data_IF_433782801360
#
_entry.id   IF_433782801360
#
_cell.length_a   1.000
_cell.length_b   1.000
_cell.length_c   1.000
_cell.angle_alpha   90.00
_cell.angle_beta   90.00
_cell.angle_gamma   90.00
#
_symmetry.space_group_name_H-M   'P 1'
#
loop_
_entity.id
_entity.type
_entity.pdbx_description
1 polymer ?
#
# COMPACT_ATOMS: atom_id res chain seq x y z
N UNK A 1 -1.27 6.63 8.88
CA UNK A 1 -0.42 7.92 8.95
C UNK A 1 0.28 8.74 7.86
N UNK A 2 0.08 8.22 6.87
CA UNK A 2 1.48 8.70 6.16
C UNK A 2 -0.02 9.74 5.14
N UNK A 3 -0.70 9.43 5.03
CA UNK A 3 -1.91 10.14 3.87
C UNK A 3 -2.09 11.75 4.43
N UNK A 4 -1.99 12.68 3.33
CA UNK A 4 -2.35 14.14 3.98
C UNK A 4 -3.91 14.61 3.58
N UNK A 5 -4.33 13.91 2.68
CA UNK A 5 -6.20 13.99 2.76
C UNK A 5 -6.78 12.84 2.49
N UNK A 6 -7.77 12.54 3.18
CA UNK A 6 -8.65 11.37 2.96
C UNK A 6 -10.17 11.83 2.52
N UNK A 7 -10.48 11.42 1.78
CA UNK A 7 -11.89 12.57 1.22
C UNK A 7 -13.19 11.24 0.67
N UNK A 8 -12.46 9.94 0.79
CA UNK A 8 -12.85 8.83 0.29
C UNK A 8 -13.41 7.62 0.91
N UNK A 9 -13.95 8.00 2.41
CA UNK A 9 -14.75 7.37 3.51
C UNK A 9 -15.83 8.09 3.20
N UNK A 10 -17.24 7.34 3.20
CA UNK A 10 -18.44 7.44 3.38
C UNK A 10 -19.00 8.16 4.91
N UNK A 11 -19.48 9.16 5.02
CA UNK A 11 -19.84 9.36 6.29
C UNK A 11 -18.56 10.72 7.48
N UNK A 12 -17.58 10.30 6.43
CA UNK A 12 -16.20 11.12 6.86
C UNK A 12 -16.17 12.26 6.01
N UNK A 13 -16.14 13.59 6.06
CA UNK A 13 -15.81 14.72 5.36
C UNK A 13 -14.00 14.39 5.46
N UNK A 14 -13.81 15.12 4.42
CA UNK A 14 -11.99 15.73 4.38
C UNK A 14 -11.19 15.18 5.57
N UNK A 15 -10.01 14.70 5.85
CA UNK A 15 -9.40 14.71 6.88
C UNK A 15 -8.18 14.51 7.07
N UNK A 16 -7.20 14.05 7.71
CA UNK A 16 -6.08 13.82 7.48
C UNK A 16 -5.85 12.41 8.00
N UNK A 17 -4.56 11.78 7.54
CA UNK A 17 -4.12 10.44 8.00
C UNK A 17 -4.24 10.41 9.74
N UNK A 18 -3.25 11.47 10.47
CA UNK A 18 -2.84 11.34 11.89
C UNK A 18 -4.47 11.82 12.55
N UNK A 19 -5.12 12.43 12.06
CA UNK A 19 -6.45 12.93 12.91
C UNK A 19 -7.51 11.59 12.56
N UNK A 20 -7.41 11.14 11.56
CA UNK A 20 -8.24 10.03 11.96
C UNK A 20 -7.85 8.61 12.35
N UNK A 21 -6.89 8.36 12.84
CA UNK A 21 -5.96 7.62 13.50
C UNK A 21 -6.48 7.50 14.82
N UNK A 22 -5.91 8.87 14.83
CA UNK A 22 -6.45 9.59 16.43
C UNK A 22 -7.91 9.55 16.73
N UNK A 23 -8.98 9.42 16.31
CA UNK A 23 -10.20 9.12 16.22
C UNK A 23 -10.31 7.73 16.47
N UNK A 24 -10.22 6.84 15.57
CA UNK A 24 -10.12 5.34 15.86
C UNK A 24 -9.44 4.94 17.16
N UNK A 25 -8.16 5.72 17.55
CA UNK A 25 -7.75 4.99 18.92
C UNK A 25 -8.43 5.47 20.33
N UNK A 26 -9.51 7.04 19.84
CA UNK A 26 -10.63 7.27 20.87
C UNK A 26 -11.52 6.15 21.36
N UNK A 27 -12.17 6.26 20.16
CA UNK A 27 -13.21 4.80 19.95
C UNK A 27 -13.05 4.18 20.62
N UNK A 28 -11.72 3.44 19.84
CA UNK A 28 -11.21 2.13 21.02
C UNK A 28 -11.30 2.19 22.51
N UNK A 29 -11.34 2.75 23.20
CA UNK A 29 -11.11 2.92 24.26
C UNK A 29 -12.56 3.11 25.43
N UNK A 30 -13.13 3.53 24.70
CA UNK A 30 -14.66 3.44 24.94
C UNK A 30 -15.14 1.52 25.47
N UNK A 31 -14.43 1.28 24.97
CA UNK A 31 -14.28 -0.73 25.03
C UNK A 31 -13.49 -1.03 26.05
N UNK A 32 -13.58 -2.30 26.76
CA UNK A 32 -12.48 -3.44 27.50
C UNK A 32 -11.92 -3.95 27.20
N UNK A 33 -10.97 -3.57 26.24
CA UNK A 33 -9.96 -3.97 25.14
C UNK A 33 -8.35 -3.65 25.85
N UNK A 34 -7.43 -4.41 25.85
CA UNK A 34 -6.20 -4.32 25.68
C UNK A 34 -5.48 -3.61 25.03
N UNK A 35 -4.82 -2.81 24.64
CA UNK A 35 -3.83 -2.61 23.67
C UNK A 35 -2.44 -2.45 23.96
N UNK A 36 -1.43 -3.34 23.20
CA UNK A 36 -0.82 -3.56 23.62
C UNK A 36 0.41 -2.66 22.43
N UNK A 37 0.83 -1.52 22.67
CA UNK A 37 1.60 -1.46 21.81
C UNK A 37 3.19 -0.95 21.87
N UNK A 38 3.99 -1.30 20.52
CA UNK A 38 5.65 -1.12 20.78
C UNK A 38 6.08 -3.03 20.64
N UNK A 39 4.77 -3.83 20.25
CA UNK A 39 4.60 -5.18 20.46
C UNK A 39 4.56 -5.86 18.91
N UNK A 40 5.81 -6.86 18.77
CA UNK A 40 5.76 -7.11 17.38
C UNK A 40 5.94 -8.68 17.52
N UNK A 41 4.97 -9.34 16.43
CA UNK A 41 4.92 -10.48 16.45
C UNK A 41 5.71 -11.35 15.61
N UNK A 42 6.08 -12.32 15.77
CA UNK A 42 7.59 -13.00 15.06
C UNK A 42 6.80 -14.45 14.97
N UNK A 43 6.06 -14.76 15.18
CA UNK A 43 5.59 -16.61 15.36
C UNK A 43 3.93 -16.26 15.43
N UNK A 44 3.15 -16.99 14.71
CA UNK A 44 2.02 -17.47 15.15
C UNK A 44 1.76 -19.79 14.89
N UNK A 45 1.04 -19.86 15.88
CA UNK A 45 1.63 -21.51 15.55
C UNK A 45 0.24 -21.90 16.36
N UNK A 46 -0.54 -22.59 15.83
CA UNK A 46 -1.94 -23.49 16.28
C UNK A 46 -1.80 -24.71 16.58
N UNK A 47 -1.92 -24.62 17.90
CA UNK A 47 -2.01 -25.91 18.94
C UNK A 47 -3.23 -26.11 19.62
N UNK A 48 -3.41 -26.12 20.74
CA UNK A 48 -4.87 -26.17 21.63
C UNK A 48 -5.55 -25.09 21.66
N UNK A 49 -4.84 -24.01 21.59
CA UNK A 49 -5.09 -22.47 21.15
C UNK A 49 -4.24 -22.19 20.18
N UNK A 50 -4.28 -21.06 19.89
CA UNK A 50 -3.70 -19.99 18.93
C UNK A 50 -2.60 -19.38 19.67
N UNK A 51 -1.03 -19.61 19.57
CA UNK A 51 -0.16 -19.21 19.92
C UNK A 51 0.48 -17.84 19.15
N UNK A 52 0.69 -16.85 19.79
CA UNK A 52 1.32 -15.64 19.45
C UNK A 52 2.76 -15.34 20.00
N UNK A 53 3.84 -15.87 19.43
CA UNK A 53 5.16 -15.36 20.01
C UNK A 53 5.60 -13.90 19.27
N UNK A 54 5.77 -13.18 20.38
CA UNK A 54 6.47 -11.65 20.37
C UNK A 54 7.89 -11.91 19.80
N UNK A 55 8.58 -10.62 19.60
CA UNK A 55 9.77 -10.35 19.68
C UNK A 55 10.54 -10.73 20.36
N UNK A 56 10.06 -9.72 21.52
CA UNK A 56 10.35 -10.24 23.11
C UNK A 56 10.15 -11.46 23.77
N UNK A 57 9.96 -12.60 23.30
CA UNK A 57 9.75 -14.10 23.44
C UNK A 57 8.57 -14.19 24.79
N UNK A 58 7.62 -13.19 24.54
CA UNK A 58 6.17 -13.39 25.24
C UNK A 58 5.64 -13.95 24.59
N UNK A 59 4.69 -15.01 24.84
CA UNK A 59 4.05 -15.99 24.18
C UNK A 59 2.06 -15.35 24.38
N UNK A 60 1.07 -14.96 23.52
CA UNK A 60 -0.03 -14.37 23.69
C UNK A 60 -0.88 -15.74 23.57
N UNK A 61 -1.78 -16.46 24.13
CA UNK A 61 -2.78 -17.16 23.79
C UNK A 61 -4.36 -17.36 23.40
N UNK A 62 -4.53 -17.29 22.27
CA UNK A 62 -6.32 -17.03 22.08
C UNK A 62 -6.44 -18.17 21.39
N UNK A 63 -8.21 -18.59 21.83
CA UNK A 63 -9.07 -18.78 20.79
C UNK A 63 -9.06 -18.74 19.49
N UNK A 64 -8.95 -17.67 19.10
CA UNK A 64 -9.28 -16.79 17.42
C UNK A 64 -8.19 -15.38 17.79
N UNK A 65 -7.48 -15.24 16.44
CA UNK A 65 -6.64 -14.00 16.35
C UNK A 65 -7.02 -14.03 14.89
N UNK A 66 -7.29 -12.54 14.74
CA UNK A 66 -7.79 -11.93 13.70
C UNK A 66 -6.61 -10.97 13.49
N UNK A 67 -5.52 -11.20 11.75
CA UNK A 67 -4.56 -10.12 11.63
C UNK A 67 -5.02 -9.42 10.93
N UNK A 68 -4.48 -8.14 10.88
CA UNK A 68 -4.73 -6.82 10.00
C UNK A 68 -3.13 -5.77 9.73
N UNK A 69 -2.28 -6.63 9.76
CA UNK A 69 -0.84 -6.55 9.95
C UNK A 69 -1.12 -5.14 8.69
N UNK A 70 -1.95 -5.00 7.53
CA UNK A 70 -1.72 -3.92 6.25
C UNK A 70 -0.27 -4.53 5.33
N UNK A 71 0.16 -3.86 4.85
CA UNK A 71 0.75 -3.81 3.85
C UNK A 71 1.74 -2.14 3.56
N UNK A 72 3.31 -2.58 3.61
CA UNK A 72 4.16 -2.03 2.86
C UNK A 72 4.36 -1.18 1.54
N UNK A 73 4.10 -0.19 0.57
CA UNK A 73 4.69 0.28 -0.07
C UNK A 73 6.20 -0.05 -0.60
N UNK A 74 6.31 -0.64 -1.70
CA UNK A 74 7.66 -0.79 -2.15
C UNK A 74 8.65 0.33 -2.42
N UNK A 75 9.84 0.47 -1.83
CA UNK A 75 10.47 1.45 -1.94
C UNK A 75 11.73 1.67 -3.39
N UNK A 76 11.93 1.98 -4.20
CA UNK A 76 12.42 2.59 -5.36
C UNK A 76 14.11 2.41 -4.50
N UNK A 77 14.45 3.28 -3.52
CA UNK A 77 15.81 2.96 -2.64
C UNK A 77 16.27 3.90 -3.13
N UNK A 78 16.29 5.00 -3.83
CA UNK A 78 17.00 6.26 -4.27
C UNK A 78 16.80 7.33 -3.76
N UNK A 79 18.43 7.76 -3.54
CA UNK A 79 18.57 9.19 -2.53
C UNK A 79 17.06 10.31 -3.08
N UNK A 80 16.91 10.88 -2.26
CA UNK A 80 15.75 11.58 -1.98
C UNK A 80 14.33 11.17 -1.72
N UNK A 81 14.23 9.81 -2.00
CA UNK A 81 12.66 9.12 -2.12
C UNK A 81 12.11 9.54 -0.57
N UNK A 82 13.32 9.14 -0.05
CA UNK A 82 12.62 9.31 2.06
C UNK A 82 12.54 10.34 2.24
N UNK A 83 13.31 11.26 1.86
CA UNK A 83 13.48 12.97 2.50
C UNK A 83 12.43 14.08 2.00
N UNK A 84 11.94 13.42 0.91
CA UNK A 84 10.51 13.99 -0.18
C UNK A 84 9.62 13.42 0.18
N UNK A 85 9.54 12.31 0.95
CA UNK A 85 8.24 11.69 1.44
C UNK A 85 7.03 12.56 1.93
N UNK A 86 5.73 13.33 1.29
CA UNK A 86 4.63 13.87 1.63
C UNK A 86 5.23 15.40 1.19
N UNK A 87 6.30 15.78 0.25
CA UNK A 87 6.85 16.93 -0.12
C UNK A 87 7.29 16.71 -1.55
N UNK A 88 6.68 15.63 -2.20
CA UNK A 88 6.56 15.23 -3.70
C UNK A 88 6.57 14.10 -3.95
N UNK A 89 6.90 13.41 -3.00
CA UNK A 89 7.03 12.05 -3.20
C UNK A 89 5.65 11.69 -2.64
N UNK A 90 4.82 10.30 -3.66
CA UNK A 90 3.76 9.62 -3.20
C UNK A 90 3.77 8.68 -3.33
N UNK A 91 2.88 7.67 -2.89
CA UNK A 91 2.19 6.41 -3.19
C UNK A 91 0.86 6.35 -3.23
N UNK A 92 0.36 7.27 -3.43
CA UNK A 92 -1.08 7.01 -3.34
C UNK A 92 -1.52 8.01 -4.19
N UNK A 93 -1.80 7.41 -5.68
CA UNK A 93 -2.48 8.91 -6.84
C UNK A 93 -4.02 9.34 -6.43
N UNK A 94 -4.58 8.08 -5.61
CA UNK A 94 -6.30 8.59 -5.31
C UNK A 94 -6.12 10.02 -4.03
N UNK A 95 -5.06 9.46 -3.25
CA UNK A 95 -5.09 10.32 -2.28
C UNK A 95 -4.66 11.82 -2.62
N UNK A 96 -3.02 11.68 -3.01
CA UNK A 96 -2.67 12.45 -3.24
C UNK A 96 -2.71 13.29 -4.40
N UNK A 97 -2.99 13.08 -5.33
CA UNK A 97 -3.29 13.42 -6.76
C UNK A 97 -3.46 14.77 -7.14
N UNK A 98 -4.57 14.97 -6.67
CA UNK A 98 -4.88 16.21 -6.38
C UNK A 98 -4.41 16.99 -5.77
N UNK A 99 -3.45 17.35 -4.99
CA UNK A 99 -2.38 18.32 -4.64
C UNK A 99 -1.45 18.55 -5.60
N UNK A 100 -1.27 17.77 -7.04
CA UNK A 100 -0.41 18.27 -8.19
C UNK A 100 -1.33 18.47 -9.44
N UNK A 101 -2.61 18.98 -9.01
CA UNK A 101 -3.09 19.64 -10.08
C UNK A 101 -2.61 20.57 -11.13
N UNK A 102 -1.99 20.60 -12.68
CA UNK A 102 -2.18 21.57 -13.60
C UNK A 102 0.12 21.01 -12.83
N UNK A 103 0.47 20.42 -12.26
CA UNK A 103 1.40 20.18 -12.14
C UNK A 103 2.56 19.10 -13.38
N UNK A 104 3.90 18.79 -13.43
CA UNK A 104 4.19 18.29 -14.22
C UNK A 104 4.68 16.69 -12.68
N UNK A 105 4.72 15.74 -13.36
CA UNK A 105 4.78 14.81 -12.10
C UNK A 105 5.30 13.53 -12.91
N UNK A 106 6.19 12.58 -12.13
CA UNK A 106 6.61 11.24 -12.36
C UNK A 106 6.00 10.31 -11.90
N UNK A 107 5.71 8.70 -12.60
CA UNK A 107 5.21 7.29 -12.39
C UNK A 107 6.42 6.51 -12.30
N UNK A 108 6.78 5.77 -11.27
CA UNK A 108 7.88 4.78 -11.55
C UNK A 108 7.10 3.69 -11.27
N UNK A 109 7.00 3.08 -12.43
CA UNK A 109 6.21 1.32 -12.17
C UNK A 109 5.62 1.62 -13.57
N UNK A 110 5.97 0.56 -14.33
CA UNK A 110 5.07 0.39 -15.60
C UNK A 110 4.27 -1.00 -15.49
N UNK A 111 3.54 -1.31 -14.12
CA UNK A 111 2.42 -2.27 -13.91
C UNK A 111 1.39 -2.02 -13.69
N UNK A 112 0.13 -2.81 -13.90
CA UNK A 112 -0.98 -2.32 -13.92
C UNK A 112 -1.50 -0.77 -12.73
N UNK A 113 -0.93 -1.08 -12.00
CA UNK A 113 -1.24 -0.38 -10.61
C UNK A 113 -0.28 0.92 -11.24
N UNK A 114 0.52 1.24 -11.66
CA UNK A 114 1.73 2.28 -12.26
C UNK A 114 0.73 2.75 -13.06
N UNK A 115 0.59 1.97 -14.54
CA UNK A 115 -0.32 2.51 -15.76
C UNK A 115 -1.83 3.14 -14.89
N UNK A 116 -2.68 2.59 -14.63
CA UNK A 116 -3.82 2.94 -13.75
C UNK A 116 -3.56 4.39 -12.89
N UNK A 117 -2.58 4.79 -12.34
CA UNK A 117 -2.31 5.62 -11.68
C UNK A 117 -2.26 6.81 -12.51
N UNK A 118 -1.13 6.47 -13.74
CA UNK A 118 -0.94 7.48 -14.91
C UNK A 118 -1.90 7.89 -15.59
N UNK A 119 -2.96 7.17 -15.82
CA UNK A 119 -4.19 7.43 -16.68
C UNK A 119 -4.83 8.18 -15.63
N UNK A 120 -5.51 8.22 -14.46
CA UNK A 120 -5.87 8.78 -13.49
C UNK A 120 -5.50 10.21 -13.38
N UNK A 121 -3.65 10.21 -13.28
CA UNK A 121 -2.96 11.65 -12.91
C UNK A 121 -3.58 12.41 -14.14
N UNK A 122 -2.70 11.72 -15.16
CA UNK A 122 -3.27 12.57 -16.42
C UNK A 122 -4.54 13.45 -16.88
N UNK A 123 -5.77 13.16 -16.09
CA UNK A 123 -6.89 13.83 -15.85
C UNK A 123 -6.53 15.08 -15.06
N UNK A 124 -5.58 15.36 -14.38
CA UNK A 124 -5.18 16.09 -13.20
C UNK A 124 -4.70 17.38 -13.31
N UNK A 125 -3.38 16.61 -13.55
CA UNK A 125 -2.21 17.13 -13.78
C UNK A 125 -1.21 17.81 -14.81
N UNK A 126 -0.91 18.45 -15.39
CA UNK A 126 -0.22 19.15 -16.65
C UNK A 126 0.17 18.16 -17.56
N UNK A 127 1.65 17.18 -16.85
CA UNK A 127 2.29 16.29 -17.88
C UNK A 127 2.56 15.15 -17.06
N UNK A 128 2.14 13.73 -17.41
CA UNK A 128 2.18 12.39 -16.81
C UNK A 128 4.08 11.78 -17.44
N UNK A 129 5.53 11.85 -16.64
CA UNK A 129 6.59 10.98 -17.03
C UNK A 129 6.11 9.71 -16.49
N UNK A 130 6.25 8.23 -17.20
CA UNK A 130 6.23 7.20 -16.82
C UNK A 130 7.62 6.69 -16.67
N UNK A 131 8.05 5.91 -15.93
CA UNK A 131 9.79 5.54 -15.73
C UNK A 131 9.08 3.93 -15.46
N UNK A 132 9.24 3.03 -16.16
CA UNK A 132 9.67 1.69 -16.29
C UNK A 132 10.98 1.15 -16.38
N UNK A 133 11.27 0.39 -15.49
CA UNK A 133 12.96 -0.50 -15.57
C UNK A 133 12.87 -1.39 -16.84
N UNK A 134 11.77 -1.78 -16.66
CA UNK A 134 11.77 -3.14 -17.58
C UNK A 134 11.89 -2.73 -18.97
N UNK A 135 12.45 -3.14 -19.86
CA UNK A 135 12.09 -2.95 -21.54
C UNK A 135 10.46 -2.78 -22.10
N UNK A 136 9.89 -3.44 -21.53
CA UNK A 136 8.41 -3.44 -21.91
C UNK A 136 7.81 -2.99 -20.19
N UNK A 137 6.48 -2.56 -20.04
CA UNK A 137 5.36 -2.64 -19.99
C UNK A 137 4.46 -3.56 -19.49
N UNK A 138 4.75 -4.13 -18.15
CA UNK A 138 4.02 -5.26 -17.68
C UNK A 138 2.28 -5.06 -17.56
N UNK A 139 1.70 -3.87 -17.55
CA UNK A 139 0.70 -3.90 -17.44
C UNK A 139 -0.34 -4.43 -18.15
N UNK A 140 -1.91 -4.64 -18.32
CA UNK A 140 -2.33 -5.32 -19.37
C UNK A 140 -3.01 -4.42 -21.04
N UNK A 141 -3.02 -4.55 -22.06
CA UNK A 141 -2.54 -4.26 -23.18
C UNK A 141 -3.79 -2.62 -23.31
N UNK A 142 -5.04 -3.51 -22.89
CA UNK A 142 -5.90 -2.29 -22.47
C UNK A 142 -5.92 -1.07 -21.80
N UNK A 143 -4.98 -1.08 -20.98
CA UNK A 143 -4.47 0.13 -20.30
C UNK A 143 -3.45 0.69 -20.81
N UNK A 144 -2.51 0.10 -21.45
CA UNK A 144 -1.10 0.54 -22.09
C UNK A 144 -1.93 1.06 -23.64
N UNK A 145 -3.00 0.68 -24.47
CA UNK A 145 -2.93 1.52 -25.14
C UNK A 145 -3.98 2.41 -24.80
N UNK A 146 -5.12 2.56 -23.44
CA UNK A 146 -5.83 3.73 -23.46
C UNK A 146 -4.72 4.87 -23.04
N UNK A 147 -3.11 3.99 -22.10
CA UNK A 147 -2.07 5.28 -21.67
C UNK A 147 -1.64 6.18 -22.51
N UNK A 148 -1.33 5.03 -23.75
CA UNK A 148 -0.44 5.78 -25.32
C UNK A 148 -1.11 6.82 -26.50
N UNK A 149 -2.97 6.22 -25.44
CA UNK A 149 -3.52 7.90 -26.34
C UNK A 149 -3.90 8.62 -25.58
N UNK A 150 -3.17 9.12 -24.46
CA UNK A 150 -3.40 10.39 -24.33
C UNK A 150 -2.04 11.37 -24.15
N UNK A 151 -2.48 12.89 -24.71
CA UNK A 151 -1.44 13.59 -25.13
C UNK A 151 -0.46 14.26 -23.90
N UNK A 152 -0.50 14.18 -22.71
CA UNK A 152 0.02 14.65 -21.98
C UNK A 152 0.92 13.63 -21.23
N UNK A 153 0.88 12.59 -21.89
CA UNK A 153 1.81 11.60 -21.49
C UNK A 153 3.23 10.82 -21.82
N UNK A 154 4.32 10.85 -21.07
CA UNK A 154 5.53 10.28 -21.89
C UNK A 154 6.01 9.11 -21.07
N UNK A 155 6.37 7.86 -21.76
CA UNK A 155 6.74 6.56 -21.38
C UNK A 155 8.13 6.24 -21.59
N UNK A 156 8.89 6.14 -20.72
CA UNK A 156 10.14 5.86 -20.67
C UNK A 156 10.44 4.57 -20.02
N UNK A 157 10.62 3.38 -20.96
CA UNK A 157 11.21 2.48 -20.59
C UNK A 157 12.66 2.20 -20.80
N UNK A 158 12.97 0.88 -20.27
CA UNK A 158 14.49 0.93 -19.55
C UNK A 158 15.60 1.60 -19.29
N UNK A 159 14.70 2.43 -18.14
CA UNK A 159 15.09 3.39 -17.30
C UNK A 159 15.11 3.00 -16.22
N UNK A 160 16.41 3.74 -15.07
CA UNK A 160 16.59 3.35 -14.20
C UNK A 160 16.77 4.48 -13.44
N UNK A 161 15.61 4.92 -12.85
CA UNK A 161 15.60 6.06 -11.14
C UNK A 161 16.93 6.07 -10.46
N UNK A 162 17.42 7.08 -10.24
CA UNK A 162 18.75 7.14 -9.56
C UNK A 162 18.59 8.43 -8.82
N UNK A 163 18.14 9.26 -8.87
CA UNK A 163 17.83 10.31 -7.85
C UNK A 163 16.30 10.85 -7.77
N UNK A 164 15.55 11.33 -6.67
CA UNK A 164 14.83 12.49 -6.26
C UNK A 164 15.39 13.59 -6.57
N UNK A 165 15.17 14.51 -6.81
CA UNK A 165 15.77 16.17 -6.39
C UNK A 165 14.88 17.14 -5.55
N UNK A 166 15.45 17.95 -5.04
CA UNK A 166 14.80 18.83 -4.59
C UNK A 166 15.31 19.88 -3.43
N UNK A 167 14.53 20.48 -2.79
CA UNK A 167 15.03 21.55 -1.70
C UNK A 167 14.47 21.07 -0.49
N UNK A 168 13.34 22.09 -0.40
CA UNK A 168 12.15 21.89 0.52
C UNK A 168 11.09 20.85 -0.10
N UNK A 169 11.00 20.82 -1.07
CA UNK A 169 9.79 20.08 -2.00
C UNK A 169 10.60 19.48 -3.04
N UNK A 170 10.07 18.05 -3.88
CA UNK A 170 10.41 17.62 -5.15
C UNK A 170 10.94 18.73 -6.25
N UNK A 171 11.66 18.85 -6.61
CA UNK A 171 11.27 19.51 -7.77
C UNK A 171 12.37 18.98 -9.48
N UNK A 172 12.80 18.05 -8.83
CA UNK A 172 12.73 17.14 -10.54
C UNK A 172 13.33 15.60 -10.31
N UNK A 173 13.45 14.56 -11.13
CA UNK A 173 14.07 12.94 -10.87
C UNK A 173 15.30 12.68 -12.05
N UNK A 174 16.11 12.02 -11.73
CA UNK A 174 17.35 11.90 -12.89
C UNK A 174 16.92 10.32 -12.97
N UNK A 175 17.32 9.92 -13.74
CA UNK A 175 17.21 8.70 -14.41
C UNK A 175 18.30 8.49 -15.65
N UNK A 176 18.79 6.79 -15.90
CA UNK A 176 19.77 6.56 -16.44
C UNK A 176 19.00 5.61 -17.21
N UNK A 177 19.41 5.92 -18.86
CA UNK A 177 18.89 5.21 -19.50
C UNK A 177 20.00 3.33 -19.50
N UNK A 178 19.25 2.50 -19.64
CA UNK A 178 19.99 1.35 -19.18
C UNK A 178 20.59 0.81 -20.56
N UNK A 179 20.40 1.09 -21.55
CA UNK A 179 20.80 0.60 -22.92
C UNK A 179 22.64 1.02 -23.35
N UNK A 180 21.85 2.94 -23.05
CA UNK A 180 22.97 3.95 -23.64
C UNK A 180 24.01 4.29 -22.51
N UNK A 181 23.67 4.00 -21.34
CA UNK A 181 23.71 4.69 -19.96
C UNK A 181 23.88 6.12 -19.78
N UNK A 182 23.46 6.37 -20.71
CA UNK A 182 23.23 7.97 -20.89
C UNK A 182 22.19 8.53 -19.49
N UNK A 183 22.51 9.60 -18.82
CA UNK A 183 22.13 10.48 -17.53
C UNK A 183 21.31 11.25 -17.75
N UNK A 184 20.06 11.54 -17.45
CA UNK A 184 19.18 12.35 -17.98
C UNK A 184 18.41 12.99 -17.05
N UNK A 185 18.30 14.40 -16.67
CA UNK A 185 17.64 15.31 -15.32
C UNK A 185 16.61 15.50 -16.11
N UNK A 186 14.86 15.40 -15.63
CA UNK A 186 13.81 16.09 -15.72
C UNK A 186 13.02 17.11 -14.42
N UNK A 187 12.89 18.01 -14.78
CA UNK A 187 12.04 18.44 -13.92
C UNK A 187 10.60 18.75 -13.49
N UNK A 188 9.88 18.92 -12.41
CA UNK A 188 9.02 17.91 -11.99
C UNK A 188 8.33 18.49 -10.54
N UNK A 189 7.28 18.44 -9.88
CA UNK A 189 6.83 19.08 -8.88
C UNK A 189 6.56 17.44 -8.42
N UNK A 190 6.23 16.51 -8.37
CA UNK A 190 5.93 15.76 -8.02
C UNK A 190 6.27 13.81 -8.43
N UNK A 191 6.53 13.18 -7.52
CA UNK A 191 6.65 11.37 -7.73
C UNK A 191 5.93 10.69 -7.33
N UNK A 192 5.06 9.69 -8.16
CA UNK A 192 4.39 8.50 -7.28
C UNK A 192 5.32 7.19 -7.37
N UNK A 193 5.45 6.96 -6.49
CA UNK A 193 6.23 5.66 -6.49
C UNK A 193 5.18 4.59 -6.51
N UNK A 194 4.63 3.31 -7.59
CA UNK A 194 3.90 2.51 -7.82
C UNK A 194 4.76 1.29 -8.56
N UNK A 195 5.79 0.64 -7.73
CA UNK A 195 6.00 -0.45 -7.77
C UNK A 195 5.63 -1.98 -7.03
N UNK A 196 4.42 -1.70 -6.65
CA UNK A 196 3.62 -2.65 -5.78
C UNK A 196 4.06 -2.26 -4.63
N UNK A 197 2.88 -3.19 -4.02
CA UNK A 197 2.47 -3.35 -2.02
C UNK A 197 3.48 -4.41 -1.94
N UNK A 198 4.07 -4.86 -0.42
CA UNK A 198 4.76 -6.27 0.14
C UNK A 198 3.42 -6.01 1.74
N UNK A 199 3.25 -7.20 1.71
CA UNK A 199 1.98 -7.67 2.83
C UNK A 199 3.14 -7.74 4.19
N UNK A 200 2.88 -7.31 5.12
CA UNK A 200 3.15 -7.47 6.41
C UNK A 200 2.56 -8.56 6.91
N UNK A 201 3.50 -10.16 6.25
CA UNK A 201 3.00 -11.48 6.38
C UNK A 201 4.12 -12.34 6.45
N UNK A 202 5.40 -11.58 6.54
CA UNK A 202 6.70 -12.44 6.48
C UNK A 202 6.64 -13.55 7.77
N UNK A 203 6.30 -13.16 8.97
CA UNK A 203 6.58 -13.63 10.54
C UNK A 203 5.40 -14.97 10.43
N UNK A 204 4.59 -15.46 9.28
CA UNK A 204 3.55 -16.33 9.11
C UNK A 204 4.71 -17.13 8.99
N UNK A 205 4.48 -18.72 9.06
CA UNK A 205 4.60 -19.75 8.53
C UNK A 205 3.92 -20.33 7.24
N UNK A 206 4.38 -21.15 7.08
CA UNK A 206 3.81 -22.13 5.60
C UNK A 206 2.54 -22.60 5.89
N UNK A 207 1.74 -22.48 6.90
CA UNK A 207 0.64 -23.22 7.26
C UNK A 207 -0.88 -22.64 6.77
N UNK A 208 -0.02 -21.32 6.36
CA UNK A 208 -0.89 -19.61 5.89
C UNK A 208 -1.34 -19.82 4.48
N UNK A 209 -1.88 -20.13 4.02
CA UNK A 209 -2.03 -19.80 2.43
C UNK A 209 -1.43 -18.61 1.77
N UNK A 210 -0.52 -18.32 1.27
CA UNK A 210 -0.19 -16.66 0.16
C UNK A 210 -0.86 -16.96 -1.58
N UNK A 211 -0.87 -15.16 -1.69
CA UNK A 211 -0.55 -15.37 -3.54
C UNK A 211 1.04 -15.26 -3.34
N UNK A 212 1.50 -15.45 -4.92
CA UNK A 212 2.70 -15.16 -4.96
C UNK A 212 2.78 -13.60 -4.91
N UNK A 213 2.44 -13.11 -4.30
CA UNK A 213 2.63 -11.95 -3.48
C UNK A 213 2.93 -11.57 -2.19
N UNK A 214 2.76 -12.83 -1.53
CA UNK A 214 3.19 -13.14 -0.19
C UNK A 214 1.55 -12.38 0.96
N UNK A 215 0.47 -12.36 0.13
CA UNK A 215 -0.84 -11.93 0.82
C UNK A 215 -1.33 -12.93 1.30
N UNK A 216 -1.87 -13.12 2.50
CA UNK A 216 -2.86 -13.64 3.02
C UNK A 216 -4.07 -14.23 2.21
N UNK A 217 -4.50 -15.56 2.24
CA UNK A 217 -5.57 -16.11 1.43
C UNK A 217 -6.95 -16.19 2.31
N UNK A 218 -7.77 -15.17 1.92
CA UNK A 218 -9.12 -15.50 2.58
C UNK A 218 -10.50 -15.48 2.30
N UNK A 219 -11.17 -16.59 2.71
CA UNK A 219 -12.49 -16.84 2.64
C UNK A 219 -13.25 -15.63 2.36
N UNK A 220 -14.94 -15.64 2.23
CA UNK A 220 -16.29 -14.48 2.13
C UNK A 220 -15.83 -13.90 3.85
N UNK A 221 -15.11 -14.58 5.07
CA UNK A 221 -15.89 -14.30 6.19
C UNK A 221 -14.51 -14.30 6.66
N UNK A 222 -12.92 -13.81 6.08
CA UNK A 222 -12.09 -13.40 6.68
C UNK A 222 -11.31 -14.70 7.15
N UNK A 223 -11.76 -15.71 6.92
CA UNK A 223 -11.26 -17.17 7.23
C UNK A 223 -9.41 -17.40 6.77
N UNK A 224 -8.63 -17.32 7.74
CA UNK A 224 -7.35 -18.34 6.71
C UNK A 224 -7.50 -19.76 6.42
N UNK A 225 -6.08 -20.45 5.90
CA UNK A 225 -6.41 -22.18 6.26
C UNK A 225 -6.15 -22.38 7.36
N UNK A 226 -5.75 -22.07 8.05
CA UNK A 226 -5.65 -22.35 9.88
C UNK A 226 -6.91 -22.04 10.64
N UNK A 227 -7.48 -22.79 11.12
CA UNK A 227 -8.81 -22.87 11.71
C UNK A 227 -8.34 -21.94 12.99
N UNK A 228 -9.48 -20.72 13.24
CA UNK A 228 -9.12 -19.89 14.36
C UNK A 228 -8.62 -18.51 13.68
N UNK A 229 -8.32 -18.47 12.61
CA UNK A 229 -7.11 -17.38 12.50
C UNK A 229 -7.61 -16.97 11.51
N UNK A 230 -7.96 -15.79 11.45
CA UNK A 230 -8.66 -14.90 10.45
C UNK A 230 -8.06 -13.69 9.71
N UNK A 231 -8.10 -13.26 8.62
CA UNK A 231 -7.21 -11.74 8.52
C UNK A 231 -7.99 -10.84 8.01
N UNK A 232 -7.76 -9.18 7.49
CA UNK A 232 -8.69 -8.39 7.24
C UNK A 232 -7.58 -7.44 6.62
N UNK A 233 -8.15 -6.90 5.46
CA UNK A 233 -7.10 -5.46 5.46
C UNK A 233 -6.20 -6.18 3.91
N UNK A 234 -5.51 -4.60 3.77
CA UNK A 234 -4.16 -4.74 3.01
C UNK A 234 -3.19 -5.84 2.78
N UNK A 235 -3.03 -6.42 4.05
CA UNK A 235 -2.16 -7.92 3.87
C UNK A 235 -2.78 -9.38 3.28
N UNK A 236 -4.34 -8.83 3.20
CA UNK A 236 -5.20 -10.06 2.52
C UNK A 236 -4.83 -10.20 0.76
N UNK A 237 -5.69 -11.20 0.22
CA UNK A 237 -5.52 -10.99 -1.10
C UNK A 237 -7.21 -10.33 -1.61
N UNK A 238 -7.27 -9.42 -0.84
CA UNK A 238 -8.50 -8.19 -0.89
C UNK A 238 -7.97 -7.69 -2.19
N UNK A 239 -8.93 -7.22 -2.97
CA UNK A 239 -8.95 -6.82 -4.42
C UNK A 239 -8.21 -5.12 -5.11
N UNK A 240 -8.54 -4.17 -3.56
CA UNK A 240 -8.22 -3.04 -3.20
C UNK A 240 -7.84 -2.80 -1.70
N UNK A 241 -6.72 -2.05 -1.62
CA UNK A 241 -6.52 -1.22 -0.68
C UNK A 241 -6.75 -0.16 -0.19
N UNK A 242 -8.11 0.00 0.18
CA UNK A 242 -8.67 1.70 0.79
C UNK A 242 -8.41 1.22 2.07
N UNK A 243 -9.05 2.45 2.94
CA UNK A 243 -9.54 2.26 3.94
C UNK A 243 -10.77 1.68 4.54
N UNK A 244 -11.48 1.95 3.37
CA UNK A 244 -12.64 1.68 3.74
C UNK A 244 -13.50 0.35 3.61
N UNK A 245 -12.21 -0.40 2.37
CA UNK A 245 -12.17 -1.75 2.34
C UNK A 245 -11.78 -2.42 3.55
N UNK A 246 -10.51 -2.15 4.01
CA UNK A 246 -10.36 -2.49 5.08
C UNK A 246 -10.88 -2.76 6.58
N UNK A 247 -11.91 -1.30 6.85
CA UNK A 247 -12.85 -1.75 7.83
C UNK A 247 -13.88 -2.55 7.21
N UNK A 248 -14.40 -2.53 6.72
CA UNK A 248 -15.23 -3.49 5.71
C UNK A 248 -14.68 -5.03 5.93
N UNK A 249 -13.48 -5.42 5.55
CA UNK A 249 -13.37 -6.60 5.76
C UNK A 249 -12.55 -7.04 6.95
N UNK A 250 -12.22 -5.96 7.89
CA UNK A 250 -11.96 -6.41 9.25
C UNK A 250 -13.21 -6.39 9.90
N UNK A 251 -14.49 -5.55 10.02
CA UNK A 251 -16.09 -6.09 10.38
C UNK A 251 -15.96 -7.55 9.92
N UNK A 252 -15.97 -8.05 8.76
CA UNK A 252 -16.60 -9.34 8.56
C UNK A 252 -15.00 -10.56 8.76
N UNK A 253 -13.77 -9.91 9.47
CA UNK A 253 -13.40 -11.17 9.96
C UNK A 253 -13.67 -11.20 11.60
N UNK A 254 -13.87 -10.22 12.16
CA UNK A 254 -14.26 -10.17 13.37
C UNK A 254 -16.10 -10.94 13.69
N UNK A 255 -16.62 -10.59 12.60
CA UNK A 255 -17.65 -11.58 12.59
C UNK A 255 -17.30 -13.14 12.51
N UNK A 256 -16.79 -13.46 11.35
CA UNK A 256 -16.33 -14.53 11.20
C UNK A 256 -15.99 -15.28 12.64
N UNK A 257 -15.05 -14.80 13.52
CA UNK A 257 -14.07 -14.96 14.51
C UNK A 257 -15.28 -15.15 15.66
N UNK A 258 -16.32 -13.87 15.67
CA UNK A 258 -17.41 -14.76 16.73
C UNK A 258 -18.14 -15.82 16.09
N UNK A 259 -18.46 -15.75 15.10
CA UNK A 259 -19.33 -17.11 14.49
C UNK A 259 -18.27 -18.82 14.98
N UNK A 260 -17.38 -18.33 14.55
CA UNK A 260 -16.31 -19.65 15.28
C UNK A 260 -16.27 -19.44 16.43
N UNK A 261 -15.87 -18.61 17.20
CA UNK A 261 -16.05 -18.96 18.95
C UNK A 261 -17.37 -19.62 19.62
N UNK A 262 -18.27 -19.22 18.83
CA UNK A 262 -19.87 -19.58 19.28
C UNK A 262 -20.13 -21.51 18.81
N UNK A 263 -19.18 -21.79 17.93
CA UNK A 263 -19.39 -23.18 17.67
C UNK A 263 -18.63 -24.05 17.86
N UNK A 264 -17.62 -23.39 18.61
CA UNK A 264 -16.24 -24.47 19.21
C UNK A 264 -15.91 -23.83 20.62
#
# INVERSE_FOLDING_TARGET
NDTLAIENIIGTKATEGPRFVASLEEHVKDYPIDVMNLQRAARLEKKDLIEVELENGAVLKSKTVVISTGARWRNVGVPGEVEFKNKGVAYCPHCDGPLFAGKDVAVIGGGNSGIEAAIDLAGIVKHVTVLEFMPELKADKVLQDRLYSLPNVTVLKNVQTKEITGTDKVNGITYVNRETGEETHVELQGVFVLIGLVPNTDWLGEAFEKTRMGEIVVDKRGATTVPGVFAAGDCTDSAYKQIIISMGSGATAALGAFDYLIRN
#
